data_IF_164674169171
#
_entry.id   IF_164674169171
#
_cell.length_a   1.000
_cell.length_b   1.000
_cell.length_c   1.000
_cell.angle_alpha   90.00
_cell.angle_beta   90.00
_cell.angle_gamma   90.00
#
_symmetry.space_group_name_H-M   'P 1'
#
loop_
_entity.id
_entity.type
_entity.pdbx_description
1 polymer ?
#
# COMPACT_ATOMS: atom_id res chain seq x y z
N UNK A 1 5.31 24.57 -6.84
CA UNK A 1 3.84 23.99 -6.90
C UNK A 1 4.01 22.69 -5.80
N UNK A 2 3.33 22.66 -4.74
CA UNK A 2 3.49 21.29 -3.97
C UNK A 2 3.21 20.21 -4.70
N UNK A 3 3.85 19.64 -5.09
CA UNK A 3 3.58 18.24 -5.82
C UNK A 3 3.23 16.63 -4.88
N UNK A 4 3.45 17.30 -3.39
CA UNK A 4 2.71 16.07 -2.60
C UNK A 4 1.16 15.78 -2.80
N UNK A 5 0.64 14.71 -3.03
CA UNK A 5 -0.39 14.57 -3.18
C UNK A 5 -0.90 13.21 -2.54
N UNK A 6 -2.14 13.92 -1.51
CA UNK A 6 -2.66 12.67 -0.57
C UNK A 6 -3.61 12.23 -1.53
N UNK A 7 -3.67 10.69 -1.39
CA UNK A 7 -4.76 9.71 -1.87
C UNK A 7 -5.32 8.90 -0.89
N UNK A 8 -6.59 9.39 -0.48
CA UNK A 8 -7.86 8.61 0.44
C UNK A 8 -7.75 7.34 -0.16
N UNK A 9 -6.93 6.05 0.42
CA UNK A 9 -7.31 4.63 0.57
C UNK A 9 -8.27 4.30 0.73
N UNK A 10 -9.00 2.97 0.65
CA UNK A 10 -10.45 2.10 1.36
C UNK A 10 -8.86 1.55 2.29
N UNK A 11 -8.02 1.82 2.61
CA UNK A 11 -6.83 0.94 3.39
C UNK A 11 -7.38 0.78 4.76
N UNK A 12 -8.23 0.16 5.66
CA UNK A 12 -8.74 0.01 7.19
C UNK A 12 -7.69 -0.90 7.75
N UNK A 13 -6.89 -1.51 7.78
CA UNK A 13 -6.12 -2.43 8.39
C UNK A 13 -4.95 -2.88 8.06
N UNK A 14 -3.77 -2.22 8.73
CA UNK A 14 -2.39 -2.02 8.21
C UNK A 14 -1.94 -3.37 8.98
N UNK A 15 -2.64 -4.56 8.83
CA UNK A 15 -2.07 -6.21 8.72
C UNK A 15 -2.16 -6.34 7.75
N UNK A 16 -3.29 -6.37 7.12
CA UNK A 16 -3.15 -6.87 5.71
C UNK A 16 -2.36 -6.04 4.84
N UNK A 17 -2.34 -4.63 5.22
CA UNK A 17 -1.38 -3.77 4.57
C UNK A 17 0.28 -4.05 4.33
N UNK A 18 0.75 -4.57 5.65
CA UNK A 18 2.04 -4.87 5.73
C UNK A 18 1.99 -6.60 5.30
N UNK A 19 1.06 -7.62 5.18
CA UNK A 19 1.11 -8.75 4.46
C UNK A 19 1.66 -8.69 2.82
N UNK A 20 0.74 -7.43 2.48
CA UNK A 20 0.47 -6.86 1.41
C UNK A 20 1.74 -6.49 0.94
N UNK A 21 2.36 -5.32 1.68
CA UNK A 21 3.85 -4.88 1.46
C UNK A 21 4.94 -6.09 1.01
N UNK A 22 4.83 -7.12 2.03
CA UNK A 22 5.67 -7.81 2.25
C UNK A 22 5.36 -9.40 0.95
N UNK A 23 4.71 -9.53 0.55
CA UNK A 23 4.07 -10.40 -0.79
C UNK A 23 4.62 -9.60 -1.95
N UNK A 24 4.98 -8.11 -1.88
CA UNK A 24 5.11 -7.25 -3.08
C UNK A 24 6.55 -7.30 -2.77
N UNK A 25 7.48 -7.30 -1.97
CA UNK A 25 8.67 -7.42 -1.81
C UNK A 25 8.87 -5.93 -1.72
N UNK A 26 8.50 -5.08 -1.46
CA UNK A 26 8.67 -3.72 -0.90
C UNK A 26 8.88 -3.51 0.37
N UNK A 27 10.07 -3.12 0.26
CA UNK A 27 10.83 -2.33 2.18
C UNK A 27 9.42 -1.58 2.58
N UNK A 28 9.63 -1.21 3.81
CA UNK A 28 8.84 -0.54 4.66
C UNK A 28 9.36 -0.14 5.65
N UNK A 29 9.30 1.07 6.56
CA UNK A 29 9.73 1.26 7.86
C UNK A 29 8.38 1.86 8.96
N UNK A 30 7.94 1.17 9.48
CA UNK A 30 6.84 1.50 10.66
C UNK A 30 7.59 2.74 11.83
N UNK A 31 6.42 3.74 11.99
CA UNK A 31 7.35 4.48 13.13
C UNK A 31 7.07 3.91 14.43
N UNK A 32 8.51 4.01 15.60
CA UNK A 32 8.39 3.48 16.71
C UNK A 32 6.55 4.14 17.32
N UNK A 33 6.63 3.01 18.52
CA UNK A 33 4.99 3.41 19.20
C UNK A 33 4.92 4.75 19.93
N UNK A 34 4.26 5.99 19.14
CA UNK A 34 4.35 7.00 20.22
C UNK A 34 5.30 8.46 19.38
N UNK A 35 5.99 7.62 17.98
CA UNK A 35 6.61 8.57 16.96
C UNK A 35 6.11 8.63 15.75
N UNK A 36 6.25 9.46 14.91
CA UNK A 36 5.82 9.71 13.59
C UNK A 36 7.01 9.90 12.65
N UNK A 37 7.01 9.61 11.31
CA UNK A 37 8.00 9.17 10.57
C UNK A 37 7.76 10.71 9.36
N UNK A 38 9.41 11.26 9.28
CA UNK A 38 9.05 12.36 8.11
C UNK A 38 9.41 12.18 7.17
N UNK A 39 9.01 12.10 6.03
CA UNK A 39 9.81 12.11 4.68
C UNK A 39 10.17 13.56 4.15
N UNK A 40 11.12 13.47 3.32
CA UNK A 40 11.41 13.79 2.75
C UNK A 40 10.57 14.14 0.93
N UNK A 41 10.21 15.63 0.56
CA UNK A 41 9.51 15.65 -0.90
C UNK A 41 11.09 16.05 -1.60
N UNK A 42 10.51 16.71 -3.00
CA UNK A 42 11.43 16.78 -4.22
C UNK A 42 12.17 18.34 -3.40
N UNK A 43 10.81 19.47 -3.51
CA UNK A 43 11.37 20.89 -2.90
C UNK A 43 12.04 20.54 -1.57
N UNK A 44 13.01 21.87 -1.47
CA UNK A 44 13.67 22.05 -0.21
C UNK A 44 12.73 22.11 1.15
N UNK A 45 11.64 22.22 1.34
CA UNK A 45 10.93 22.48 1.86
C UNK A 45 9.43 21.88 1.87
N UNK A 46 9.35 20.68 1.05
CA UNK A 46 8.36 19.80 0.83
C UNK A 46 8.57 18.78 2.06
N UNK A 47 7.73 18.53 2.73
CA UNK A 47 7.83 17.72 4.15
C UNK A 47 6.78 16.99 4.24
N UNK A 48 6.70 15.49 4.33
CA UNK A 48 5.40 14.68 4.73
C UNK A 48 5.50 14.24 5.92
N UNK A 49 5.42 15.18 6.93
CA UNK A 49 5.27 15.07 8.46
C UNK A 49 3.90 14.17 8.95
N UNK A 50 3.89 13.58 10.13
CA UNK A 50 2.61 12.89 10.91
C UNK A 50 2.69 11.45 9.90
N UNK A 51 3.64 10.03 9.20
CA UNK A 51 3.30 9.51 8.54
C UNK A 51 3.87 8.05 10.08
N UNK A 52 2.62 7.63 9.94
CA UNK A 52 2.93 6.47 10.75
C UNK A 52 3.56 4.85 9.70
N UNK A 53 3.46 5.18 8.67
CA UNK A 53 4.42 4.03 8.00
C UNK A 53 5.15 4.82 6.70
N UNK A 54 6.30 4.17 6.19
CA UNK A 54 6.78 4.75 5.50
C UNK A 54 6.93 3.46 4.19
N UNK A 55 6.88 3.72 3.21
CA UNK A 55 7.13 2.73 2.10
C UNK A 55 8.17 2.96 1.14
N UNK A 56 9.45 2.45 1.59
CA UNK A 56 10.49 2.61 0.23
C UNK A 56 10.56 2.50 -1.30
N UNK A 57 10.13 3.23 -1.88
CA UNK A 57 9.97 3.02 -3.62
C UNK A 57 11.37 2.55 -4.22
N UNK A 58 12.71 2.66 -3.69
CA UNK A 58 13.82 2.30 -3.86
C UNK A 58 14.32 3.54 -4.60
N UNK A 59 13.68 4.46 -4.30
CA UNK A 59 14.48 5.79 -4.55
C UNK A 59 14.66 6.90 -3.33
N UNK A 60 15.51 8.14 -3.17
CA UNK A 60 15.07 9.06 -2.25
C UNK A 60 13.37 9.21 -1.62
N UNK A 61 12.74 9.26 -3.07
CA UNK A 61 11.60 9.69 -2.41
C UNK A 61 10.36 8.03 -1.89
N UNK A 62 10.37 8.68 -0.67
CA UNK A 62 9.00 7.41 0.08
C UNK A 62 7.66 7.78 -0.05
N UNK A 63 6.91 6.96 -0.06
CA UNK A 63 5.21 7.26 0.21
C UNK A 63 5.18 7.08 1.64
N UNK A 64 4.33 8.26 2.30
CA UNK A 64 4.07 8.10 3.48
C UNK A 64 2.77 7.30 3.74
N UNK A 65 2.41 6.61 4.66
CA UNK A 65 1.38 6.20 5.45
C UNK A 65 0.78 7.08 6.24
N UNK A 66 -0.26 8.16 6.02
CA UNK A 66 -1.22 8.56 7.75
C UNK A 66 -2.20 7.99 7.99
N UNK A 67 -2.67 8.23 9.19
CA UNK A 67 -3.83 7.40 9.88
C UNK A 67 -4.57 8.78 9.71
N UNK A 68 -5.55 8.67 9.67
CA UNK A 68 -6.81 9.98 9.77
C UNK A 68 -8.28 9.25 10.02
N UNK A 69 -9.03 9.58 11.13
CA UNK A 69 -9.92 8.68 11.45
C UNK A 69 -10.55 7.37 11.27
N UNK A 70 -9.35 6.58 11.88
CA UNK A 70 -8.93 4.88 11.48
C UNK A 70 -9.06 5.00 10.22
N UNK A 71 -8.80 5.31 9.11
CA UNK A 71 -8.40 5.20 7.52
C UNK A 71 -6.89 5.37 7.46
N UNK A 72 -6.33 4.94 6.58
CA UNK A 72 -4.85 4.70 5.89
C UNK A 72 -4.71 5.96 5.28
N UNK A 73 -4.02 7.09 4.52
CA UNK A 73 -4.04 7.15 3.65
C UNK A 73 -2.44 7.61 3.00
N UNK A 74 -2.21 7.37 1.76
CA UNK A 74 -1.38 7.37 1.39
C UNK A 74 -0.51 8.85 0.88
N UNK A 75 0.69 9.37 1.31
CA UNK A 75 1.08 10.71 1.23
C UNK A 75 2.47 10.21 0.35
N UNK A 76 2.46 10.98 -0.30
CA UNK A 76 3.94 11.29 -1.49
C UNK A 76 4.23 12.34 -2.52
N UNK A 77 5.24 12.62 -2.59
CA UNK A 77 5.73 13.53 -3.73
C UNK A 77 5.60 12.38 -4.89
N UNK A 78 4.25 12.03 -5.66
CA UNK A 78 4.45 11.27 -6.61
C UNK A 78 5.05 11.76 -8.39
N UNK A 79 5.44 13.25 -8.40
CA UNK A 79 5.77 13.43 -9.19
C UNK A 79 7.43 13.07 -9.09
N UNK A 80 7.96 13.15 -7.86
CA UNK A 80 9.65 12.81 -8.11
C UNK A 80 9.76 11.36 -7.81
N UNK A 81 8.77 10.66 -7.01
CA UNK A 81 8.72 9.03 -7.49
C UNK A 81 8.30 8.67 -8.98
N UNK A 82 7.90 8.96 -9.24
CA UNK A 82 7.69 9.10 -11.12
C UNK A 82 8.87 9.09 -12.04
N UNK A 83 9.76 10.32 -11.36
CA UNK A 83 10.90 11.07 -12.21
C UNK A 83 11.93 10.25 -11.80
N UNK A 84 12.59 9.93 -10.65
CA UNK A 84 13.49 9.05 -9.84
C UNK A 84 13.16 7.73 -10.39
N UNK A 85 12.13 6.56 -10.31
CA UNK A 85 11.72 5.66 -10.15
C UNK A 85 11.07 4.86 -11.78
N UNK A 86 10.28 5.84 -12.46
CA UNK A 86 9.55 5.81 -13.47
C UNK A 86 8.29 4.46 -13.45
N UNK A 87 8.04 4.83 -11.74
CA UNK A 87 6.34 4.49 -11.39
C UNK A 87 5.42 5.21 -11.51
N UNK A 88 4.66 5.08 -12.37
CA UNK A 88 3.23 5.92 -11.78
C UNK A 88 2.55 5.67 -10.75
N UNK A 89 1.97 6.60 -10.20
CA UNK A 89 1.31 7.11 -9.15
C UNK A 89 0.20 5.78 -9.15
N UNK A 90 -0.49 5.73 -10.23
CA UNK A 90 -1.35 5.11 -10.49
C UNK A 90 -1.17 3.44 -10.76
N UNK A 91 0.06 2.82 -10.69
CA UNK A 91 0.74 1.87 -11.33
C UNK A 91 1.03 1.18 -9.47
N UNK A 92 2.09 1.89 -8.67
CA UNK A 92 2.00 1.64 -7.04
C UNK A 92 0.80 1.45 -6.53
N UNK A 93 -0.19 2.41 -6.83
CA UNK A 93 -1.73 2.20 -5.44
C UNK A 93 -2.42 1.23 -6.24
N UNK A 94 -2.48 0.94 -7.14
CA UNK A 94 -3.25 -0.58 -8.09
C UNK A 94 -2.30 -1.30 -7.66
N UNK A 95 -1.54 -1.58 -7.88
CA UNK A 95 -0.23 -2.67 -7.23
C UNK A 95 -0.50 -3.15 -5.67
N UNK A 96 -1.01 -2.07 -4.96
CA UNK A 96 -0.81 -2.18 -3.64
C UNK A 96 -2.03 -2.52 -2.86
N UNK A 97 -3.27 -1.79 -3.88
CA UNK A 97 -4.48 -2.20 -3.28
C UNK A 97 -4.81 -3.98 -3.99
N UNK A 98 -4.25 -3.67 -4.88
CA UNK A 98 -4.92 -5.35 -5.47
C UNK A 98 -4.34 -6.32 -4.54
N UNK A 99 -3.09 -5.99 -3.73
CA UNK A 99 -2.44 -7.28 -3.27
C UNK A 99 -3.33 -7.11 -1.70
N UNK A 100 -3.54 -5.75 -1.15
CA UNK A 100 -4.32 -5.57 -0.27
C UNK A 100 -5.79 -6.23 -0.13
N UNK A 101 -6.26 -6.54 -0.93
CA UNK A 101 -7.46 -6.88 -1.12
C UNK A 101 -7.38 -8.15 -1.28
N UNK A 102 -6.26 -9.08 -2.01
CA UNK A 102 -6.60 -10.24 -2.22
C UNK A 102 -5.62 -11.15 -0.88
N UNK A 103 -5.50 -10.10 0.43
CA UNK A 103 -5.02 -10.39 1.39
C UNK A 103 -6.00 -10.68 2.66
N UNK A 104 -6.51 -9.59 2.06
CA UNK A 104 -7.57 -9.09 2.70
C UNK A 104 -9.12 -10.47 2.49
N UNK A 105 -9.35 -10.60 1.72
CA UNK A 105 -9.86 -12.16 0.87
C UNK A 105 -9.74 -13.12 1.27
N UNK A 106 -8.24 -13.44 1.22
CA UNK A 106 -7.40 -14.85 1.87
C UNK A 106 -7.91 -14.83 3.36
N UNK A 107 -7.91 -14.12 4.21
CA UNK A 107 -8.08 -14.12 5.65
C UNK A 107 -9.40 -14.39 5.75
N UNK A 108 -10.10 -14.04 5.00
CA UNK A 108 -12.01 -13.75 5.24
C UNK A 108 -12.53 -15.16 4.71
N UNK A 109 -11.67 -15.71 3.69
CA UNK A 109 -12.14 -17.03 2.81
C UNK A 109 -11.72 -18.03 3.78
N UNK A 110 -10.48 -18.06 4.71
CA UNK A 110 -9.97 -18.88 5.41
C UNK A 110 -10.85 -18.57 7.16
N UNK A 111 -11.34 -17.34 7.48
CA UNK A 111 -11.73 -16.80 8.96
C UNK A 111 -13.46 -17.87 8.33
N UNK A 112 -14.13 -17.67 7.30
CA UNK A 112 -15.39 -18.55 6.53
C UNK A 112 -15.39 -19.91 6.42
N UNK A 113 -13.89 -20.63 6.80
CA UNK A 113 -14.02 -22.26 6.57
C UNK A 113 -13.66 -22.30 5.16
N UNK A 114 -13.30 -21.56 4.04
CA UNK A 114 -13.00 -21.96 2.72
C UNK A 114 -11.50 -21.89 2.73
N UNK A 115 -11.10 -22.86 1.51
CA UNK A 115 -9.81 -22.46 1.29
C UNK A 115 -9.48 -22.34 -0.16
N UNK A 116 -8.87 -21.22 -0.74
CA UNK A 116 -8.89 -20.84 -2.11
C UNK A 116 -7.92 -22.12 -2.54
N UNK A 117 -8.90 -22.50 -3.45
CA UNK A 117 -8.39 -23.84 -4.74
C UNK A 117 -7.43 -23.21 -6.54
N UNK A 118 -7.98 -22.06 -6.59
CA UNK A 118 -7.47 -21.83 -7.49
C UNK A 118 -7.51 -20.13 -8.02
N UNK A 119 -6.70 -19.72 -8.23
CA UNK A 119 -5.62 -18.11 -8.58
C UNK A 119 -5.91 -17.99 -10.28
N UNK A 120 -6.86 -17.47 -10.64
CA UNK A 120 -6.51 -17.14 -12.38
C UNK A 120 -6.70 -15.79 -12.19
N UNK A 121 -5.22 -15.06 -13.04
CA UNK A 121 -5.66 -13.61 -13.12
C UNK A 121 -5.56 -13.18 -15.22
N UNK A 122 -6.52 -13.02 -15.38
CA UNK A 122 -6.88 -12.78 -16.72
C UNK A 122 -6.18 -12.04 -17.33
N UNK A 123 -5.95 -11.93 -18.58
CA UNK A 123 -5.88 -11.10 -19.64
C UNK A 123 -6.04 -9.46 -19.31
N UNK A 124 -6.92 -9.32 -18.81
CA UNK A 124 -7.46 -8.09 -18.44
C UNK A 124 -7.28 -7.69 -17.41
N UNK A 125 -6.12 -7.86 -16.36
CA UNK A 125 -5.91 -7.67 -14.91
C UNK A 125 -7.22 -7.73 -13.75
N UNK A 126 -7.74 -8.86 -14.32
CA UNK A 126 -8.90 -9.41 -13.53
C UNK A 126 -8.19 -10.44 -12.56
N UNK A 127 -8.49 -10.73 -10.85
CA UNK A 127 -8.21 -11.73 -10.22
C UNK A 127 -9.49 -12.88 -10.12
N UNK A 128 -9.77 -13.85 -10.81
CA UNK A 128 -10.64 -14.90 -10.33
C UNK A 128 -9.79 -15.81 -9.18
N UNK A 129 -10.81 -15.77 -8.10
CA UNK A 129 -10.79 -16.57 -6.57
C UNK A 129 -11.54 -17.72 -6.46
N UNK A 130 -11.18 -18.65 -7.18
CA UNK A 130 -12.34 -20.18 -7.01
C UNK A 130 -11.98 -20.73 -5.33
N UNK A 131 -13.25 -20.94 -4.47
CA UNK A 131 -12.82 -20.91 -3.27
C UNK A 131 -13.63 -22.20 -3.07
N UNK A 132 -13.19 -23.35 -1.80
CA UNK A 132 -14.22 -24.00 -1.45
C UNK A 132 -14.08 -24.53 -0.15
N UNK A 133 -15.12 -25.03 0.02
CA UNK A 133 -15.74 -25.41 1.85
C UNK A 133 -15.20 -26.89 1.96
N UNK A 134 -14.32 -27.28 2.63
CA UNK A 134 -14.41 -29.12 3.49
C UNK A 134 -15.47 -28.89 4.32
N UNK A 135 -16.44 -29.65 3.45
CA UNK A 135 -17.31 -30.37 4.43
C UNK A 135 -16.70 -31.86 4.84
#
# INVERSE_FOLDING_TARGET
>A
MSHISKIDTKIKNLIFLKKALDALEMKYQEAAEGEKLVLQGYEKDEIIEDCVFEIKTGSKYSIGIKEIDGNYELVADWWAIETFTGLKQDEIINKIHRQYAYETIKDKVKDLGYSIVQEDEDTKNNIHLTVRRWS
#
